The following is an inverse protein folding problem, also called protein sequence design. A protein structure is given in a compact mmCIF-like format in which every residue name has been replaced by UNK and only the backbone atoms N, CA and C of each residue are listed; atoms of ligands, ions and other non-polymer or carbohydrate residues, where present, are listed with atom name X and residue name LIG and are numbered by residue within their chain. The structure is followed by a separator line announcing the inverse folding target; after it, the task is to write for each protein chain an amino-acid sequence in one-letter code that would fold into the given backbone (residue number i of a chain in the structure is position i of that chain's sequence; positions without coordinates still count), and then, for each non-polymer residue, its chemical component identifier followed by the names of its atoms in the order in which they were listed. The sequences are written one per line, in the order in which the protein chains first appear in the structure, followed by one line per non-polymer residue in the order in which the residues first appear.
data_IF_534522819726
#
_entry.id   IF_534522819726
#
_cell.length_a   1.000
_cell.length_b   1.000
_cell.length_c   1.000
_cell.angle_alpha   90.00
_cell.angle_beta   90.00
_cell.angle_gamma   90.00
#
_symmetry.space_group_name_H-M   'P 1'
#
loop_
_entity.id
_entity.type
_entity.pdbx_description
1 polymer ?
#
# COMPACT_ATOMS: atom_id res chain seq x y z
N UNK A 1 -6.02 -38.16 -21.29
CA UNK A 1 -4.27 -37.32 -21.60
C UNK A 1 -4.25 -36.05 -20.00
N UNK A 2 -3.34 -36.04 -19.62
CA UNK A 2 -3.18 -35.82 -18.28
C UNK A 2 -2.04 -34.03 -18.37
N UNK A 3 -2.91 -33.09 -18.09
CA UNK A 3 -2.28 -31.94 -18.46
C UNK A 3 -0.90 -31.75 -17.01
N UNK A 4 0.29 -32.19 -17.74
CA UNK A 4 1.39 -31.94 -16.44
C UNK A 4 1.15 -29.76 -16.37
N UNK A 5 0.65 -29.74 -15.28
CA UNK A 5 1.04 -28.66 -14.81
C UNK A 5 2.39 -28.63 -14.80
N UNK A 6 3.15 -27.67 -15.44
CA UNK A 6 4.85 -27.21 -15.53
C UNK A 6 4.90 -26.64 -13.99
N UNK A 7 5.31 -27.50 -12.95
CA UNK A 7 5.80 -26.84 -11.71
C UNK A 7 7.02 -25.96 -12.11
N UNK A 8 7.02 -24.98 -12.42
CA UNK A 8 8.41 -23.43 -13.02
C UNK A 8 9.08 -23.77 -11.61
N UNK A 9 10.32 -24.45 -11.44
CA UNK A 9 11.15 -24.41 -10.30
C UNK A 9 11.25 -22.92 -9.81
N UNK A 10 10.79 -22.45 -9.27
CA UNK A 10 10.34 -21.33 -8.32
C UNK A 10 11.40 -21.39 -7.16
N UNK A 11 12.07 -22.22 -7.11
CA UNK A 11 13.38 -22.10 -6.21
C UNK A 11 14.37 -21.31 -6.42
N UNK A 12 14.93 -20.93 -7.52
CA UNK A 12 16.54 -20.62 -8.37
C UNK A 12 15.91 -19.38 -8.40
N UNK A 13 14.89 -18.45 -7.63
CA UNK A 13 14.91 -16.92 -8.25
C UNK A 13 14.20 -16.26 -6.91
N UNK A 14 13.65 -16.97 -5.96
CA UNK A 14 12.79 -16.53 -5.29
C UNK A 14 13.13 -17.38 -3.26
N UNK A 15 13.05 -16.84 -2.49
CA UNK A 15 13.42 -16.84 -0.80
C UNK A 15 12.58 -16.65 -0.04
N UNK A 16 12.19 -17.33 0.66
CA UNK A 16 10.94 -17.27 1.74
C UNK A 16 11.54 -16.24 2.64
N UNK A 17 10.65 -14.94 3.04
CA UNK A 17 10.72 -14.59 4.38
C UNK A 17 10.03 -14.81 5.63
N UNK A 18 10.75 -14.25 6.42
CA UNK A 18 10.07 -15.02 7.75
C UNK A 18 9.29 -13.89 8.63
N UNK A 19 8.31 -14.07 8.84
CA UNK A 19 6.91 -13.64 9.46
C UNK A 19 6.69 -13.96 10.90
N UNK A 20 6.50 -12.98 11.51
CA UNK A 20 5.64 -13.15 12.46
C UNK A 20 4.29 -11.95 12.90
N UNK A 21 3.64 -11.95 12.99
CA UNK A 21 2.34 -10.95 13.17
C UNK A 21 1.64 -10.69 14.55
N UNK A 22 1.17 -9.66 14.55
CA UNK A 22 1.02 -8.84 16.17
C UNK A 22 -0.73 -8.00 15.10
N UNK A 23 -1.57 -8.55 15.64
CA UNK A 23 -3.16 -8.46 15.30
C UNK A 23 -3.79 -7.03 16.38
N UNK A 24 -4.03 -6.38 16.21
CA UNK A 24 -5.11 -5.20 16.92
C UNK A 24 -6.06 -4.62 16.54
N UNK A 25 -6.98 -4.68 17.34
CA UNK A 25 -8.39 -4.86 17.37
C UNK A 25 -8.90 -3.24 17.74
N UNK A 26 -9.78 -2.63 16.98
CA UNK A 26 -9.87 -1.38 17.78
C UNK A 26 -9.12 -0.10 16.71
N UNK A 27 -8.91 0.82 17.12
CA UNK A 27 -8.29 1.56 16.80
C UNK A 27 -6.52 1.46 16.47
N UNK A 28 -6.04 2.17 15.23
CA UNK A 28 -4.38 1.15 15.01
C UNK A 28 -3.80 2.33 15.82
N UNK A 29 -2.82 1.77 16.15
CA UNK A 29 -1.48 2.20 16.98
C UNK A 29 -0.06 2.61 16.77
N UNK A 30 0.63 3.60 17.15
CA UNK A 30 2.02 3.90 16.06
C UNK A 30 2.66 2.65 16.63
N UNK A 31 3.87 3.32 15.23
CA UNK A 31 4.64 2.16 15.06
C UNK A 31 5.91 2.12 16.32
N UNK A 32 5.78 2.86 17.53
CA UNK A 32 6.29 2.54 18.58
C UNK A 32 5.70 1.54 19.85
N UNK A 33 4.22 1.80 19.68
CA UNK A 33 3.83 0.71 20.38
C UNK A 33 3.93 -0.57 19.88
N UNK A 34 3.44 -0.74 18.67
CA UNK A 34 2.78 -2.19 17.81
C UNK A 34 4.13 -3.03 18.00
N UNK A 35 5.53 -2.36 17.59
CA UNK A 35 6.91 -3.03 17.61
C UNK A 35 7.14 -3.80 18.87
N UNK A 36 6.09 -3.40 20.26
CA UNK A 36 6.54 -4.03 21.43
C UNK A 36 5.61 -4.66 21.88
N UNK A 37 4.37 -5.11 21.23
CA UNK A 37 3.61 -5.86 20.65
C UNK A 37 3.79 -7.87 20.63
N UNK A 38 3.30 -8.49 21.31
CA UNK A 38 3.50 -9.93 20.81
C UNK A 38 3.09 -10.56 19.74
N UNK A 39 4.53 -10.80 19.04
CA UNK A 39 4.50 -11.09 17.80
C UNK A 39 4.58 -12.67 17.60
N UNK A 40 3.43 -13.55 17.28
CA UNK A 40 3.31 -14.54 16.98
C UNK A 40 3.67 -14.72 15.35
N UNK A 41 4.58 -16.51 15.00
CA UNK A 41 4.82 -16.87 13.74
C UNK A 41 3.64 -16.92 12.93
N UNK A 42 3.94 -15.95 11.53
CA UNK A 42 2.93 -16.81 10.58
C UNK A 42 3.64 -17.36 9.11
N UNK A 43 2.95 -18.16 8.49
CA UNK A 43 3.55 -18.35 7.12
C UNK A 43 2.73 -18.09 5.93
N UNK A 44 2.52 -18.43 4.61
CA UNK A 44 1.95 -18.26 3.71
C UNK A 44 1.00 -19.32 3.56
N UNK A 45 -0.48 -19.38 3.65
CA UNK A 45 -1.46 -20.34 4.18
C UNK A 45 -2.39 -19.98 4.76
N UNK A 46 -1.31 -18.99 5.79
CA UNK A 46 -2.17 -18.99 7.29
C UNK A 46 -2.70 -17.67 7.12
N UNK A 47 -4.02 -17.82 7.64
CA UNK A 47 -5.35 -17.33 7.84
C UNK A 47 -5.06 -15.70 8.63
N UNK A 48 -5.25 -14.12 8.34
CA UNK A 48 -4.95 -13.42 9.02
C UNK A 48 -6.20 -11.80 8.70
N UNK A 49 -6.29 -10.96 10.29
CA UNK A 49 -6.91 -9.77 9.85
C UNK A 49 -8.37 -10.03 9.61
N UNK A 50 -9.19 -10.27 11.04
CA UNK A 50 -10.51 -9.79 10.80
C UNK A 50 -10.68 -8.24 10.59
N UNK A 51 -12.19 -8.25 10.19
CA UNK A 51 -12.25 -6.99 9.19
C UNK A 51 -12.34 -5.96 10.55
N UNK A 52 -11.63 -4.62 9.65
CA UNK A 52 -11.12 -3.51 10.03
C UNK A 52 -10.04 -3.66 11.33
N UNK A 53 -9.30 -4.70 11.34
CA UNK A 53 -8.09 -4.62 12.46
C UNK A 53 -6.92 -4.30 11.62
N UNK A 54 -5.87 -3.94 12.37
CA UNK A 54 -4.57 -3.60 11.77
C UNK A 54 -3.69 -4.71 12.46
N UNK A 55 -2.99 -5.78 10.98
CA UNK A 55 -2.22 -6.65 11.72
C UNK A 55 -0.82 -6.22 11.33
N UNK A 56 -0.21 -6.02 12.16
CA UNK A 56 1.58 -5.63 12.32
C UNK A 56 2.10 -7.15 11.42
N UNK A 57 3.12 -7.18 10.72
CA UNK A 57 3.55 -7.78 10.29
C UNK A 57 5.52 -7.59 10.56
N UNK A 58 6.20 -8.61 11.65
CA UNK A 58 7.63 -8.19 11.19
C UNK A 58 8.18 -9.07 10.79
N UNK A 59 9.10 -8.50 9.12
CA UNK A 59 9.44 -9.04 8.17
C UNK A 59 10.76 -9.31 8.55
N UNK A 60 11.68 -10.66 7.99
CA UNK A 60 13.12 -10.49 8.32
C UNK A 60 13.38 -11.82 7.34
N UNK A 61 14.51 -11.60 7.10
CA UNK A 61 15.50 -12.32 6.46
C UNK A 61 16.58 -12.30 5.76
N UNK A 62 17.47 -12.93 5.10
CA UNK A 62 18.64 -12.84 4.49
C UNK A 62 18.83 -12.97 2.68
N UNK A 63 19.40 -11.70 1.91
CA UNK A 63 19.39 -11.61 0.95
C UNK A 63 20.71 -13.19 0.32
N UNK A 64 20.49 -14.19 -0.27
CA UNK A 64 21.43 -15.38 -0.19
C UNK A 64 22.51 -14.73 -1.33
N UNK A 65 23.44 -14.81 -0.88
CA UNK A 65 25.12 -14.45 -0.87
C UNK A 65 25.20 -14.53 -2.52
N UNK A 66 24.05 -15.65 -3.13
CA UNK A 66 24.44 -15.51 -4.79
C UNK A 66 23.88 -14.62 -5.72
N UNK A 67 23.21 -13.76 -4.69
CA UNK A 67 22.20 -12.45 -5.50
C UNK A 67 22.79 -11.09 -4.81
N UNK A 68 24.20 -11.35 -4.35
CA UNK A 68 24.18 -10.05 -4.50
C UNK A 68 24.96 -9.26 -5.62
N UNK A 69 25.02 -8.01 -5.46
CA UNK A 69 24.96 -7.05 -7.09
C UNK A 69 23.43 -6.90 -7.89
N UNK A 70 22.44 -8.14 -7.77
CA UNK A 70 21.32 -8.07 -8.11
C UNK A 70 20.42 -6.85 -7.50
N UNK A 71 19.38 -6.23 -8.04
CA UNK A 71 18.32 -6.24 -7.50
C UNK A 71 17.59 -7.07 -7.40
N UNK A 72 17.61 -6.74 -5.65
CA UNK A 72 16.61 -7.40 -5.10
C UNK A 72 15.44 -7.09 -4.23
N UNK A 73 14.17 -7.58 -4.32
CA UNK A 73 12.88 -7.05 -4.03
C UNK A 73 12.54 -8.27 -2.88
N UNK A 74 11.69 -7.65 -2.13
CA UNK A 74 10.47 -8.32 -0.70
C UNK A 74 9.31 -8.61 -1.86
N UNK A 75 8.95 -9.24 -1.72
CA UNK A 75 7.18 -9.02 -2.45
C UNK A 75 6.45 -9.89 -1.55
N UNK A 76 5.26 -9.69 -1.86
CA UNK A 76 3.78 -9.72 -1.02
C UNK A 76 2.32 -10.33 -1.93
N UNK A 77 1.78 -11.14 -1.40
CA UNK A 77 0.49 -11.48 -1.60
C UNK A 77 0.00 -11.56 -0.48
N UNK A 78 -0.46 -10.44 0.35
CA UNK A 78 -1.39 -9.95 1.65
C UNK A 78 -2.93 -10.83 1.40
N UNK A 79 -2.90 -11.32 0.66
CA UNK A 79 -4.15 -12.24 0.18
C UNK A 79 -5.43 -11.19 -0.66
N UNK A 80 -4.89 -10.60 -1.11
CA UNK A 80 -5.76 -9.47 -2.15
C UNK A 80 -6.80 -9.95 -2.48
N UNK A 81 -8.08 -9.55 -2.53
CA UNK A 81 -9.25 -9.99 -3.14
C UNK A 81 -10.25 -8.42 -4.03
N UNK A 82 -10.11 -8.32 -5.14
CA UNK A 82 -10.64 -6.69 -5.35
C UNK A 82 -9.67 -6.03 -5.70
N UNK A 83 -10.10 -4.95 -6.07
CA UNK A 83 -9.24 -4.13 -6.90
C UNK A 83 -8.56 -3.01 -5.75
N UNK A 84 -7.53 -2.84 -5.90
CA UNK A 84 -6.99 -1.44 -4.85
C UNK A 84 -7.94 -0.25 -4.56
N UNK A 85 -7.49 -0.76 -2.79
CA UNK A 85 -8.36 0.61 -2.43
C UNK A 85 -10.39 -0.10 -1.75
N UNK A 86 -10.34 -1.24 -2.11
CA UNK A 86 -11.16 -1.89 -1.36
C UNK A 86 -10.72 -3.49 -1.37
N UNK A 87 -9.48 -3.83 -0.86
CA UNK A 87 -9.10 -5.12 -0.44
C UNK A 87 -7.78 -4.54 0.99
N UNK A 88 -7.26 -5.95 1.52
CA UNK A 88 -6.31 -5.31 2.14
C UNK A 88 -5.16 -4.81 1.65
N UNK A 89 -4.55 -3.68 2.67
CA UNK A 89 -3.51 -2.96 1.65
C UNK A 89 -2.27 -2.45 3.14
N UNK A 90 -1.21 -2.51 3.04
CA UNK A 90 0.00 -2.31 4.17
C UNK A 90 0.64 -1.13 3.70
N UNK A 91 1.37 -0.38 4.59
CA UNK A 91 2.53 0.81 4.68
C UNK A 91 3.62 -0.14 5.39
N UNK A 92 4.96 0.15 4.91
CA UNK A 92 6.11 -0.38 5.20
C UNK A 92 6.74 0.13 6.12
N UNK A 93 7.66 -0.21 7.30
CA UNK A 93 8.02 1.11 8.19
C UNK A 93 9.16 0.23 8.67
N UNK A 94 10.17 1.00 8.49
CA UNK A 94 11.80 1.16 9.31
C UNK A 94 12.11 1.59 9.89
N UNK A 95 12.57 1.52 11.46
CA UNK A 95 13.46 2.58 12.45
C UNK A 95 12.14 4.02 12.56
N UNK A 96 10.85 3.78 12.58
CA UNK A 96 9.99 4.24 12.78
C UNK A 96 9.13 4.99 11.54
N UNK A 97 10.16 4.92 10.54
CA UNK A 97 9.81 5.76 9.27
C UNK A 97 8.70 4.88 8.23
N UNK A 98 8.01 5.23 8.05
CA UNK A 98 6.99 4.76 6.76
C UNK A 98 8.05 5.23 5.28
N UNK A 99 7.60 4.31 4.46
CA UNK A 99 8.87 4.66 3.23
C UNK A 99 7.55 4.19 2.02
N UNK A 100 7.34 2.80 1.87
CA UNK A 100 6.34 2.69 0.45
C UNK A 100 4.87 1.73 1.15
N UNK A 101 4.04 1.97 -0.21
CA UNK A 101 2.67 1.29 0.01
C UNK A 101 2.56 -0.59 -0.15
N UNK A 102 1.79 -1.20 0.01
CA UNK A 102 1.71 -2.37 -0.59
C UNK A 102 0.61 -2.97 -0.86
N UNK A 103 0.37 -3.35 -1.91
CA UNK A 103 -0.89 -3.26 -2.59
C UNK A 103 -1.30 -3.98 -3.79
N UNK A 104 -2.58 -4.10 -4.45
CA UNK A 104 -2.11 -5.43 -5.73
C UNK A 104 -1.47 -4.51 -6.86
N UNK A 105 -1.94 -3.58 -6.66
CA UNK A 105 -0.52 -2.57 -8.37
C UNK A 105 0.59 -2.47 -7.80
N UNK A 106 1.17 -2.64 -6.11
CA UNK A 106 2.49 -2.25 -5.64
C UNK A 106 2.82 -2.86 -4.30
N UNK A 107 2.92 -4.79 -5.62
CA UNK A 107 3.57 -6.12 -4.64
C UNK A 107 4.60 -6.24 -4.08
N UNK A 108 5.54 -5.13 -4.50
CA UNK A 108 7.21 -5.49 -3.89
C UNK A 108 7.71 -3.96 -3.39
N UNK A 109 8.59 -4.09 -2.25
CA UNK A 109 9.90 -3.61 -1.88
C UNK A 109 11.09 -3.52 -1.81
N UNK A 110 11.67 -2.51 -2.09
CA UNK A 110 13.35 -2.50 -2.78
C UNK A 110 13.91 -2.72 -1.34
N UNK A 111 14.81 -3.53 -1.45
CA UNK A 111 15.60 -3.87 -0.20
C UNK A 111 17.26 -3.78 -0.50
N UNK A 112 17.44 -3.29 -0.15
CA UNK A 112 18.89 -2.55 -0.22
C UNK A 112 19.66 -2.61 1.26
N UNK A 113 20.73 -3.93 0.94
CA UNK A 113 21.50 -4.73 1.76
C UNK A 113 20.99 -6.00 2.05
N UNK A 114 22.26 -7.40 2.68
CA UNK A 114 21.77 -8.18 2.92
C UNK A 114 21.29 -8.93 3.86
N UNK A 115 20.65 -7.94 4.69
CA UNK A 115 19.72 -8.13 5.59
C UNK A 115 18.19 -7.30 5.27
N UNK A 116 17.38 -8.15 5.65
CA UNK A 116 15.94 -7.75 5.67
C UNK A 116 15.62 -7.65 7.03
N UNK A 117 15.04 -6.85 7.52
CA UNK A 117 13.96 -6.28 8.70
C UNK A 117 13.24 -4.95 9.10
N UNK A 118 12.10 -4.84 8.71
CA UNK A 118 11.42 -4.13 9.20
C UNK A 118 9.64 -4.76 9.18
N UNK A 119 8.78 -3.60 9.37
CA UNK A 119 7.24 -4.09 9.78
C UNK A 119 6.12 -3.42 8.33
N UNK A 120 5.68 -4.35 8.58
CA UNK A 120 4.62 -4.03 7.57
C UNK A 120 3.45 -3.52 8.29
N UNK A 121 2.22 -2.26 8.10
CA UNK A 121 1.71 -2.33 9.45
C UNK A 121 0.35 -2.47 7.87
N UNK A 122 -0.53 -3.32 8.34
CA UNK A 122 -1.64 -4.26 7.38
C UNK A 122 -2.88 -3.74 7.80
N UNK A 123 -3.93 -3.10 6.70
CA UNK A 123 -5.20 -3.12 7.36
C UNK A 123 -6.07 -3.78 6.72
N UNK A 124 -6.88 -4.69 7.18
CA UNK A 124 -7.42 -6.13 6.65
C UNK A 124 -8.96 -4.95 6.85
N UNK A 125 -9.35 -4.26 5.01
CA UNK A 125 -10.05 -3.91 4.56
C UNK A 125 -10.83 -4.85 3.85
N UNK A 126 -12.11 -5.69 4.24
CA UNK A 126 -12.74 -6.25 3.08
C UNK A 126 -14.03 -5.07 2.65
N UNK A 127 -14.32 -5.61 1.31
CA UNK A 127 -15.29 -4.67 0.40
C UNK A 127 -16.54 -4.68 1.75
N UNK A 128 -16.94 -3.79 1.62
CA UNK A 128 -18.25 -3.37 2.11
C UNK A 128 -19.76 -4.14 0.88
N UNK A 129 -20.42 -4.63 2.08
CA UNK A 129 -21.94 -5.23 1.08
C UNK A 129 -22.48 -3.77 0.46
N UNK A 130 -22.44 -3.94 -1.04
CA UNK A 130 -22.95 -2.91 -1.76
C UNK A 130 -24.05 -3.11 -2.44
N UNK A 131 -24.37 -4.69 -2.40
CA UNK A 131 -25.61 -5.26 -3.31
C UNK A 131 -25.93 -6.95 -2.87
N UNK A 132 -26.91 -7.11 -2.30
CA UNK A 132 -26.89 -8.60 -1.89
C UNK A 132 -28.49 -9.20 -1.81
N UNK A 133 -28.82 -10.37 -1.31
CA UNK A 133 -29.91 -10.40 -0.50
C UNK A 133 -29.79 -9.82 1.02
N UNK A 134 -30.85 -9.70 1.85
CA UNK A 134 -30.72 -9.66 3.58
C UNK A 134 -31.07 -10.88 3.92
N UNK A 135 -30.40 -10.36 5.25
CA UNK A 135 -29.55 -9.83 5.80
C UNK A 135 -28.18 -9.33 5.16
N UNK A 136 -27.42 -8.62 4.60
CA UNK A 136 -26.21 -7.99 4.59
C UNK A 136 -25.40 -7.91 5.86
N UNK A 137 -24.22 -7.83 6.07
CA UNK A 137 -23.38 -7.67 7.40
C UNK A 137 -23.13 -6.37 6.81
N UNK A 138 -23.40 -5.35 7.95
CA UNK A 138 -23.17 -3.83 8.17
C UNK A 138 -21.63 -3.73 8.00
N UNK A 139 -21.14 -2.91 7.81
CA UNK A 139 -19.91 -1.82 8.11
C UNK A 139 -19.75 -2.26 9.83
N UNK A 140 -20.83 -1.89 10.50
CA UNK A 140 -20.73 -2.01 11.96
C UNK A 140 -20.56 -3.88 12.51
N UNK A 141 -20.80 -4.45 11.87
CA UNK A 141 -21.13 -6.08 12.07
C UNK A 141 -20.17 -6.42 11.16
N UNK A 142 -19.72 -5.81 10.49
CA UNK A 142 -18.07 -6.36 10.15
C UNK A 142 -17.03 -6.40 10.68
N UNK A 143 -17.15 -5.00 11.51
CA UNK A 143 -16.15 -4.75 12.27
C UNK A 143 -16.14 -5.34 13.73
N UNK A 144 -16.92 -5.78 14.01
CA UNK A 144 -17.42 -7.14 14.98
C UNK A 144 -17.03 -8.29 15.00
N UNK A 145 -16.85 -8.54 13.45
CA UNK A 145 -16.61 -10.26 13.35
C UNK A 145 -15.00 -10.38 13.44
N UNK A 146 -14.53 -11.73 14.42
CA UNK A 146 -13.63 -12.73 14.67
C UNK A 146 -12.75 -12.73 13.59
N UNK A 147 -13.41 -13.66 13.03
CA UNK A 147 -12.66 -14.06 12.08
C UNK A 147 -11.97 -13.39 10.60
N UNK A 148 -10.64 -14.03 10.82
CA UNK A 148 -10.02 -13.38 9.88
C UNK A 148 -10.62 -13.48 8.21
N UNK A 149 -10.44 -11.93 7.40
CA UNK A 149 -10.83 -11.51 6.25
C UNK A 149 -10.14 -12.16 4.88
N UNK A 150 -8.52 -12.56 5.50
CA UNK A 150 -7.67 -12.80 4.31
C UNK A 150 -6.76 -13.80 4.49
N UNK A 151 -6.15 -14.40 3.31
CA UNK A 151 -5.14 -15.45 3.76
C UNK A 151 -3.52 -14.87 3.28
N UNK A 152 -2.87 -14.91 3.45
CA UNK A 152 -1.01 -14.57 3.37
C UNK A 152 -0.69 -15.46 2.51
N UNK A 153 -0.56 -15.07 1.17
CA UNK A 153 -0.50 -16.09 0.12
C UNK A 153 0.78 -16.01 -0.65
N UNK A 154 1.83 -14.73 -0.27
CA UNK A 154 3.32 -14.83 -0.56
C UNK A 154 4.13 -13.85 -0.04
N UNK A 155 4.88 -14.35 0.87
CA UNK A 155 6.12 -13.14 1.31
C UNK A 155 7.50 -14.14 1.06
N UNK A 156 8.23 -13.14 0.04
CA UNK A 156 9.08 -13.48 -0.40
C UNK A 156 10.34 -12.86 -0.55
N UNK A 157 11.25 -12.93 -0.45
CA UNK A 157 12.76 -12.17 -1.29
C UNK A 157 12.66 -12.91 -2.85
N UNK A 158 12.63 -11.93 -4.27
CA UNK A 158 12.79 -12.38 -5.40
C UNK A 158 14.22 -10.87 -5.96
N UNK A 159 14.15 -11.97 -6.92
CA UNK A 159 15.39 -11.35 -8.03
C UNK A 159 13.95 -10.26 -9.22
N UNK A 160 14.56 -9.03 -9.18
CA UNK A 160 13.70 -7.89 -9.29
C UNK A 160 14.12 -8.04 -11.28
N UNK A 161 13.08 -8.31 -12.27
CA UNK A 161 13.27 -8.30 -13.27
C UNK A 161 12.50 -6.75 -13.31
N UNK A 162 13.40 -5.98 -14.03
CA UNK A 162 12.28 -4.94 -14.58
C UNK A 162 11.32 -5.59 -16.08
N UNK A 163 10.39 -5.06 -16.02
CA UNK A 163 9.52 -5.16 -17.32
C UNK A 163 10.23 -4.83 -18.70
N UNK A 164 10.32 -6.18 -18.75
CA UNK A 164 10.69 -5.59 -20.63
C UNK A 164 9.98 -5.30 -21.64
N UNK A 165 9.03 -4.68 -21.53
CA UNK A 165 8.24 -3.89 -22.29
C UNK A 165 9.12 -3.14 -23.38
N UNK A 166 9.32 -3.31 -24.58
CA UNK A 166 10.47 -2.87 -25.60
C UNK A 166 9.46 -1.61 -25.78
N UNK A 167 9.58 -0.53 -25.46
CA UNK A 167 9.17 0.54 -25.94
C UNK A 167 9.81 0.69 -27.22
N UNK A 168 8.80 -0.11 -28.43
CA UNK A 168 8.94 0.27 -29.88
C UNK A 168 9.29 2.24 -30.39
N UNK A 169 10.39 2.34 -30.65
CA UNK A 169 10.37 3.33 -31.34
C UNK A 169 9.32 3.80 -32.39
N UNK A 170 8.09 4.29 -31.69
CA UNK A 170 6.89 4.87 -32.05
C UNK A 170 7.47 5.96 -32.58
N UNK A 171 7.14 6.44 -34.13
CA UNK A 171 7.07 7.69 -34.74
C UNK A 171 5.91 8.50 -34.66
N UNK A 172 6.20 9.89 -33.30
CA UNK A 172 4.76 10.59 -33.76
C UNK A 172 4.84 11.35 -33.98
N UNK A 173 3.12 11.96 -34.50
CA UNK A 173 2.94 13.05 -34.82
C UNK A 173 3.07 13.98 -33.94
N UNK A 174 3.66 15.50 -34.31
CA UNK A 174 3.96 16.54 -32.87
C UNK A 174 2.89 17.37 -33.42
N UNK A 175 1.81 17.00 -34.20
CA UNK A 175 1.25 18.23 -33.86
C UNK A 175 -0.16 18.20 -32.96
N UNK A 176 0.21 17.47 -31.71
CA UNK A 176 -0.82 17.88 -30.94
C UNK A 176 0.46 17.86 -29.17
N UNK A 177 -0.27 18.69 -28.32
CA UNK A 177 0.67 18.44 -27.17
C UNK A 177 -0.26 17.64 -25.93
N UNK A 178 0.28 16.27 -25.17
CA UNK A 178 -0.50 15.78 -24.29
C UNK A 178 0.27 16.14 -23.73
N UNK A 179 0.35 16.44 -22.22
CA UNK A 179 0.55 16.36 -20.97
C UNK A 179 -0.25 15.02 -19.96
N UNK A 180 0.44 14.50 -19.62
CA UNK A 180 -0.09 13.25 -18.23
C UNK A 180 0.52 13.61 -16.73
N UNK A 181 -0.33 13.63 -16.25
CA UNK A 181 -0.23 14.00 -14.51
C UNK A 181 -0.83 12.32 -13.90
N UNK A 182 0.13 12.16 -12.87
CA UNK A 182 -0.58 10.88 -11.89
C UNK A 182 -1.72 11.79 -10.81
N UNK A 183 -2.68 11.16 -10.79
CA UNK A 183 -3.66 10.92 -9.43
C UNK A 183 -3.99 10.27 -9.24
N UNK A 184 -4.40 10.34 -7.67
CA UNK A 184 -4.67 9.23 -6.78
C UNK A 184 -5.77 9.94 -5.87
N UNK A 185 -7.54 10.17 -6.36
CA UNK A 185 -8.64 10.35 -5.74
C UNK A 185 -8.89 9.77 -4.59
N UNK A 186 -8.90 10.06 -3.74
CA UNK A 186 -9.36 9.34 -2.36
C UNK A 186 -10.59 9.93 -1.38
N UNK A 187 -11.50 9.37 -1.60
CA UNK A 187 -12.54 9.29 -0.63
C UNK A 187 -12.25 9.39 0.73
N UNK A 188 -12.76 10.88 1.18
CA UNK A 188 -12.72 11.75 2.75
C UNK A 188 -13.31 10.50 3.20
N UNK A 189 -14.58 9.86 3.33
CA UNK A 189 -15.46 8.78 4.22
C UNK A 189 -16.20 8.18 2.85
N UNK A 190 -16.31 7.40 2.63
CA UNK A 190 -17.15 6.26 2.05
C UNK A 190 -17.33 5.23 2.39
N UNK A 191 -16.86 4.15 2.10
CA UNK A 191 -16.64 2.61 2.22
C UNK A 191 -15.79 2.14 3.72
N UNK A 192 -15.43 3.23 4.05
CA UNK A 192 -14.32 3.05 4.92
C UNK A 192 -14.70 4.55 6.15
N UNK A 193 -14.25 4.29 7.60
CA UNK A 193 -13.87 5.33 8.06
C UNK A 193 -12.75 6.05 8.00
N UNK A 194 -12.91 7.54 8.59
CA UNK A 194 -11.93 8.27 8.21
C UNK A 194 -10.99 8.17 8.91
N UNK A 195 -9.97 7.36 9.98
CA UNK A 195 -8.99 6.43 10.51
C UNK A 195 -8.44 5.74 9.14
N UNK A 196 -9.34 4.93 8.22
CA UNK A 196 -8.98 3.74 7.14
C UNK A 196 -8.45 5.04 6.19
N UNK A 197 -9.05 6.18 5.76
CA UNK A 197 -8.81 7.54 4.57
C UNK A 197 -7.76 7.76 5.22
N UNK A 198 -7.09 8.27 6.82
CA UNK A 198 -5.88 8.24 7.01
C UNK A 198 -4.92 7.57 6.32
N UNK A 199 -4.51 6.73 6.70
CA UNK A 199 -4.09 5.36 6.00
C UNK A 199 -3.54 5.33 5.16
N UNK A 200 -4.90 5.26 3.58
CA UNK A 200 -5.05 5.22 2.93
C UNK A 200 -4.34 6.12 1.90
N UNK A 201 -4.26 7.52 2.64
CA UNK A 201 -3.61 8.74 2.17
C UNK A 201 -2.23 8.37 2.35
N UNK A 202 -1.75 8.29 3.44
CA UNK A 202 -0.28 7.71 3.72
C UNK A 202 0.17 6.73 3.13
N UNK A 203 -0.49 5.21 3.02
CA UNK A 203 -0.56 4.20 1.79
C UNK A 203 0.10 5.02 0.65
N UNK A 204 -0.87 5.64 0.17
CA UNK A 204 -1.09 6.16 -1.23
C UNK A 204 0.78 7.17 -1.92
N UNK A 205 0.51 8.13 -0.57
CA UNK A 205 1.41 8.91 -1.00
C UNK A 205 3.01 8.61 -0.90
N UNK A 206 2.97 7.81 -0.26
CA UNK A 206 4.23 6.85 0.69
C UNK A 206 4.87 6.47 -1.02
N UNK A 207 3.88 5.69 -1.47
CA UNK A 207 4.12 5.24 -2.75
C UNK A 207 4.03 5.91 -4.20
N UNK A 208 4.02 7.02 -3.62
CA UNK A 208 4.15 8.73 -4.80
C UNK A 208 5.14 9.24 -4.77
N UNK A 209 5.60 9.06 -3.97
CA UNK A 209 6.96 9.69 -3.35
C UNK A 209 8.35 8.63 -3.48
N UNK A 210 7.99 7.61 -3.66
CA UNK A 210 9.00 6.28 -4.17
C UNK A 210 8.91 6.19 -5.65
N UNK A 211 8.07 6.45 -6.21
CA UNK A 211 8.05 6.80 -7.49
C UNK A 211 8.39 8.02 -8.10
N UNK A 212 8.41 9.24 -7.84
CA UNK A 212 8.46 10.42 -8.01
C UNK A 212 10.54 9.93 -7.54
N UNK A 213 10.89 9.17 -7.24
CA UNK A 213 12.64 8.94 -6.74
C UNK A 213 13.09 7.94 -7.86
N UNK A 214 12.41 7.17 -8.15
CA UNK A 214 12.52 6.21 -9.87
C UNK A 214 12.33 6.94 -10.69
N UNK A 215 11.15 7.58 -11.04
CA UNK A 215 11.02 8.52 -12.23
C UNK A 215 11.08 9.83 -12.16
N UNK A 216 12.40 10.61 -12.13
CA UNK A 216 12.66 12.18 -12.25
C UNK A 216 11.31 13.15 -13.36
N UNK A 217 10.74 12.50 -14.37
CA UNK A 217 9.79 12.96 -15.06
C UNK A 217 8.30 12.99 -14.80
N UNK A 218 8.27 12.11 -13.40
CA UNK A 218 6.83 12.41 -12.73
C UNK A 218 6.63 13.13 -12.34
N UNK A 219 4.99 13.46 -12.27
CA UNK A 219 4.25 14.64 -11.58
C UNK A 219 3.10 14.08 -10.80
N UNK A 220 3.01 14.40 -10.23
CA UNK A 220 1.67 13.94 -9.25
C UNK A 220 0.95 14.99 -8.99
N UNK A 221 -0.72 15.22 -9.22
CA UNK A 221 -1.20 15.64 -8.50
C UNK A 221 -2.24 15.48 -7.15
N UNK A 222 -2.56 16.33 -6.35
CA UNK A 222 -3.70 15.48 -4.86
C UNK A 222 -4.28 17.10 -4.40
N UNK A 223 -5.47 16.85 -4.33
CA UNK A 223 -6.61 17.85 -4.03
C UNK A 223 -6.96 18.57 -2.48
N UNK A 224 -6.79 17.68 -1.43
CA UNK A 224 -7.58 18.25 -0.05
C UNK A 224 -6.60 18.10 0.81
N UNK A 225 -6.79 19.49 0.76
CA UNK A 225 -6.16 20.14 2.34
C UNK A 225 -6.15 19.39 3.25
N UNK A 226 -6.94 18.73 3.63
CA UNK A 226 -7.49 18.13 5.05
C UNK A 226 -6.42 16.76 5.02
N UNK A 227 -6.13 16.41 3.26
CA UNK A 227 -5.62 14.85 3.66
C UNK A 227 -3.81 15.64 4.06
N UNK A 228 -3.33 16.72 3.68
CA UNK A 228 -1.96 16.99 4.31
C UNK A 228 -2.05 17.19 5.22
N UNK A 229 -3.29 17.86 6.37
CA UNK A 229 -3.44 18.14 7.64
C UNK A 229 -3.02 17.14 8.34
N UNK A 230 -3.76 15.86 7.83
CA UNK A 230 -3.09 14.56 8.61
C UNK A 230 -1.83 13.87 8.07
N UNK A 231 -1.55 13.89 7.06
CA UNK A 231 -0.01 13.62 6.83
C UNK A 231 1.06 14.54 7.70
N UNK A 232 0.75 15.67 8.04
CA UNK A 232 1.71 17.10 8.59
C UNK A 232 1.45 16.27 10.49
N UNK A 233 0.01 15.46 10.63
CA UNK A 233 0.05 15.29 12.20
C UNK A 233 0.68 14.04 12.63
N UNK A 234 0.44 12.82 11.36
CA UNK A 234 0.75 11.86 12.07
C UNK A 234 1.53 11.13 11.22
N UNK A 235 1.99 11.32 9.88
CA UNK A 235 2.88 11.08 9.44
C UNK A 235 4.26 12.36 8.80
N UNK A 236 4.62 12.92 10.01
CA UNK A 236 5.57 14.26 9.11
C UNK A 236 6.60 13.68 8.57
N UNK A 237 6.72 12.57 8.92
CA UNK A 237 8.20 12.60 7.67
C UNK A 237 7.83 12.25 5.55
N UNK A 238 6.64 11.67 5.63
CA UNK A 238 5.61 11.38 4.66
C UNK A 238 5.76 13.15 4.29
N UNK A 239 5.27 13.86 5.17
CA UNK A 239 4.85 15.62 4.95
C UNK A 239 6.13 16.28 4.64
N UNK A 240 7.12 15.83 5.45
CA UNK A 240 8.33 16.84 4.91
C UNK A 240 9.08 16.72 3.55
N UNK A 241 8.61 14.81 3.21
CA UNK A 241 8.81 14.72 1.49
C UNK A 241 8.03 15.25 0.46
N UNK A 242 6.64 15.22 0.90
CA UNK A 242 5.55 15.90 0.07
C UNK A 242 6.23 17.25 -0.17
N UNK A 243 6.41 18.25 0.83
CA UNK A 243 7.15 19.65 0.91
C UNK A 243 8.17 20.01 -0.08
N UNK A 244 9.40 18.50 -0.11
CA UNK A 244 10.21 18.64 -0.75
C UNK A 244 10.29 18.11 -2.20
N UNK A 245 8.92 17.31 -2.39
CA UNK A 245 8.75 17.00 -3.78
C UNK A 245 8.04 18.25 -4.53
N UNK A 246 7.21 18.95 -3.95
CA UNK A 246 6.39 20.87 -4.41
C UNK A 246 7.50 21.41 -4.48
N UNK A 247 8.49 21.84 -3.91
CA UNK A 247 9.49 22.88 -4.44
C UNK A 247 10.50 21.72 -5.69
N UNK A 248 10.68 20.82 -5.86
CA UNK A 248 11.39 20.10 -6.84
C UNK A 248 10.14 19.79 -8.15
N UNK A 249 8.60 20.74 -8.09
CA UNK A 249 7.71 20.60 -9.02
C UNK A 249 7.24 18.90 -9.57
N UNK A 250 7.48 17.80 -8.70
CA UNK A 250 6.99 16.56 -9.07
C UNK A 250 5.47 16.57 -8.11
N UNK A 251 5.47 17.28 -7.35
CA UNK A 251 4.21 17.49 -6.65
C UNK A 251 3.22 18.27 -6.50
N UNK A 252 2.10 18.77 -7.42
CA UNK A 252 1.16 19.36 -7.54
C UNK A 252 -0.13 19.58 -6.57
N UNK A 253 -0.13 20.53 -5.45
CA UNK A 253 -1.35 20.67 -4.91
C UNK A 253 -2.32 21.52 -5.79
N UNK A 254 -3.23 20.94 -5.76
CA UNK A 254 -4.54 21.30 -6.82
C UNK A 254 -5.78 21.02 -6.11
N UNK A 255 -6.52 21.96 -6.63
CA UNK A 255 -8.04 22.32 -6.35
C UNK A 255 -7.60 23.33 -5.28
N UNK A 256 -9.02 23.78 -4.80
CA UNK A 256 -8.90 24.69 -3.67
C UNK A 256 -9.99 24.63 -2.58
N UNK A 257 -10.56 23.68 -2.09
CA UNK A 257 -11.76 23.51 -1.15
C UNK A 257 -11.15 22.38 -0.22
N UNK A 258 -11.06 22.24 0.52
CA UNK A 258 -10.96 21.55 2.02
C UNK A 258 -10.84 20.12 2.01
N UNK A 259 -11.99 19.83 1.26
CA UNK A 259 -12.05 18.27 0.58
C UNK A 259 -12.86 18.93 -0.55
N UNK A 260 -12.94 17.58 -1.44
CA UNK A 260 -13.98 17.47 -2.50
C UNK A 260 -15.42 17.67 -2.49
N UNK A 261 -15.64 18.59 -1.68
CA UNK A 261 -17.19 18.77 -1.28
C UNK A 261 -18.36 18.94 -2.32
N UNK A 262 -19.36 18.30 -1.88
CA UNK A 262 -20.81 18.33 -3.34
C UNK A 262 -20.73 19.57 -3.07
N UNK A 263 -21.43 20.16 -4.39
CA UNK A 263 -21.51 21.59 -4.66
C UNK A 263 -22.95 22.13 -4.61
N UNK A 264 -24.01 21.46 -4.39
CA UNK A 264 -25.08 21.47 -4.23
C UNK A 264 -25.96 21.72 -3.34
N UNK A 265 -26.14 20.57 -1.95
CA UNK A 265 -26.10 20.76 -0.94
C UNK A 265 -25.61 21.72 0.21
N UNK A 266 -24.43 22.25 0.74
CA UNK A 266 -23.74 22.84 1.03
C UNK A 266 -24.23 24.58 0.71
N UNK A 267 -23.92 25.74 1.43
CA UNK A 267 -24.62 27.03 0.95
C UNK A 267 -22.72 27.34 0.77
N UNK A 268 -23.11 28.52 0.05
CA UNK A 268 -21.92 29.50 -0.18
C UNK A 268 -21.24 29.76 0.62
N UNK A 269 -21.50 29.79 1.78
CA UNK A 269 -20.35 30.15 3.17
C UNK A 269 -19.24 28.79 3.49
N UNK A 270 -19.96 27.77 2.71
CA UNK A 270 -19.32 26.93 3.61
C UNK A 270 -18.16 25.58 3.07
#
# INVERSE_FOLDING_TARGET
MAYLVAVTDRSLNSSPLELTAFCVRGEPISYADAIRGQFTRIKSGDAWGPPWSTTWFHVRGRVPEAWLGRRVVAQFDLGFAGPTGFTCEALAWKEGKPWRGVDPNHRWLPIHGPEVDFYLEAAANPRATEHGAEPAPSMLALREAPEPAFILREAVLAIHKPDSAGVGEASLDHSHTITAVGHAHIDTAWEWPLREAKRKVAHSWSTQLALMDEYPDYVFAASQPAQYQWMKESYPDIYRRIKEKVVAGQWEPVGAMWVEADCNLPSGES
#
